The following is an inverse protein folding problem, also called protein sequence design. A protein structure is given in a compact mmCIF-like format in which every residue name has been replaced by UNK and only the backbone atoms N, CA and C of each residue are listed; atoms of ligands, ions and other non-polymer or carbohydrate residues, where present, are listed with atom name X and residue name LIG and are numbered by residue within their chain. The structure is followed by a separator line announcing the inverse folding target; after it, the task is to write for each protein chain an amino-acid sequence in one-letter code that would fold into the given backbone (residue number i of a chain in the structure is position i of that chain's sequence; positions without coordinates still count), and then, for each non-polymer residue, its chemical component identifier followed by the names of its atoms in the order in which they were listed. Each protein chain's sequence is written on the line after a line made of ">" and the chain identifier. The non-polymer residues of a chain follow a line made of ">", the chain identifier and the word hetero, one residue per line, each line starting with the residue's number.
data_IF_828842913285
#
_entry.id   IF_828842913285
#
_cell.length_a   1.000
_cell.length_b   1.000
_cell.length_c   1.000
_cell.angle_alpha   90.00
_cell.angle_beta   90.00
_cell.angle_gamma   90.00
#
_symmetry.space_group_name_H-M   'P 1'
#
loop_
_entity.id
_entity.type
_entity.pdbx_description
1 polymer ?
#
# COMPACT_ATOMS: atom_id res chain seq x y z
N UNK A 1 8.12 -0.31 -15.33
CA UNK A 1 7.19 -0.56 -16.45
C UNK A 1 6.96 -1.70 -17.17
N UNK A 2 6.08 -1.86 -18.11
CA UNK A 2 6.59 -3.42 -18.95
C UNK A 2 6.75 -2.80 -20.34
N UNK A 3 7.81 -2.99 -20.43
CA UNK A 3 8.48 -2.82 -22.24
C UNK A 3 8.28 -4.15 -23.19
N UNK A 4 8.19 -3.83 -24.22
CA UNK A 4 7.87 -4.64 -25.85
C UNK A 4 8.71 -5.93 -25.71
N UNK A 5 9.99 -5.97 -24.91
CA UNK A 5 11.09 -6.83 -25.08
C UNK A 5 11.42 -7.73 -23.86
N UNK A 6 9.97 -7.37 -22.77
CA UNK A 6 10.32 -8.05 -21.14
C UNK A 6 9.14 -9.03 -21.59
N UNK A 7 9.16 -10.08 -20.65
CA UNK A 7 8.08 -10.89 -20.47
C UNK A 7 6.96 -10.45 -19.06
N UNK A 8 5.76 -10.35 -19.25
CA UNK A 8 5.07 -9.76 -17.80
C UNK A 8 4.70 -10.42 -17.05
N UNK A 9 4.97 -10.21 -15.65
CA UNK A 9 4.75 -10.69 -14.50
C UNK A 9 3.38 -10.12 -13.79
N UNK A 10 2.60 -10.66 -14.05
CA UNK A 10 1.26 -10.72 -13.51
C UNK A 10 1.15 -9.79 -12.04
N UNK A 11 0.49 -8.80 -11.88
CA UNK A 11 0.82 -7.99 -10.49
C UNK A 11 1.64 -7.54 -10.24
N UNK A 12 3.19 -7.30 -10.89
CA UNK A 12 4.58 -6.98 -10.71
C UNK A 12 3.85 -5.54 -11.69
N UNK A 13 4.43 -4.59 -11.16
CA UNK A 13 5.06 -3.00 -11.45
C UNK A 13 5.69 -3.22 -13.04
N UNK A 14 6.45 -3.98 -13.12
CA UNK A 14 7.52 -4.05 -14.07
C UNK A 14 8.42 -3.83 -13.91
N UNK A 15 9.61 -3.50 -14.48
CA UNK A 15 10.83 -2.67 -14.05
C UNK A 15 11.20 -1.03 -14.25
N UNK A 16 12.10 -0.75 -13.39
CA UNK A 16 12.37 0.42 -13.68
C UNK A 16 12.50 0.91 -15.35
N UNK A 17 12.17 2.02 -15.32
CA UNK A 17 12.05 2.56 -16.47
C UNK A 17 13.89 3.18 -16.66
N UNK A 18 14.41 2.40 -17.63
CA UNK A 18 15.98 3.44 -17.67
C UNK A 18 16.40 4.68 -17.87
N UNK A 19 15.78 5.45 -18.34
CA UNK A 19 15.66 6.47 -18.14
C UNK A 19 15.38 7.76 -16.97
N UNK A 20 15.25 6.77 -16.01
CA UNK A 20 15.57 7.29 -14.70
C UNK A 20 16.13 6.61 -13.96
N UNK A 21 16.91 6.91 -12.88
CA UNK A 21 17.87 6.28 -11.78
C UNK A 21 16.63 6.05 -10.52
N UNK A 22 16.19 5.20 -10.81
CA UNK A 22 15.18 4.35 -9.86
C UNK A 22 15.95 3.09 -8.66
N UNK A 23 15.53 3.79 -7.42
CA UNK A 23 16.01 2.86 -6.38
C UNK A 23 15.19 2.85 -5.28
N UNK A 24 15.12 1.18 -4.19
CA UNK A 24 14.17 1.16 -3.12
C UNK A 24 15.23 1.84 -2.14
N UNK A 25 14.70 2.21 -1.37
CA UNK A 25 15.77 3.03 0.00
C UNK A 25 14.64 2.49 1.36
N UNK A 26 15.28 1.51 2.28
CA UNK A 26 15.27 1.03 3.35
C UNK A 26 14.55 1.97 4.04
N UNK A 27 14.08 2.39 5.42
CA UNK A 27 13.95 3.15 6.16
C UNK A 27 15.56 4.11 6.59
N UNK A 28 16.33 3.24 6.85
CA UNK A 28 17.90 3.35 7.79
C UNK A 28 18.67 4.07 6.03
N UNK A 29 17.50 4.81 4.73
CA UNK A 29 18.50 5.52 3.73
C UNK A 29 19.37 4.61 3.14
N UNK A 30 19.76 2.84 3.08
CA UNK A 30 20.07 2.30 2.27
C UNK A 30 19.52 1.45 0.79
N UNK A 31 20.25 1.19 0.11
CA UNK A 31 19.60 0.75 -1.40
C UNK A 31 19.12 -0.92 -0.43
N UNK A 32 17.64 -0.96 -0.59
CA UNK A 32 16.96 -2.71 -0.57
C UNK A 32 17.98 -3.80 -1.38
N UNK A 33 17.86 -4.89 -0.70
CA UNK A 33 18.27 -5.67 -1.27
C UNK A 33 17.26 -6.61 -2.11
N UNK A 34 17.40 -7.62 -3.07
CA UNK A 34 15.93 -8.42 -3.54
C UNK A 34 15.15 -8.84 -2.41
N UNK A 35 13.50 -8.83 -2.28
CA UNK A 35 12.85 -9.11 -1.63
C UNK A 35 12.78 -8.41 -0.23
N UNK A 36 13.65 -6.97 -0.28
CA UNK A 36 13.68 -6.09 0.97
C UNK A 36 12.26 -5.16 0.36
N UNK A 37 12.13 -4.59 1.42
CA UNK A 37 10.96 -3.54 1.38
C UNK A 37 11.89 -2.25 1.20
N UNK A 38 11.53 -1.11 0.29
CA UNK A 38 11.99 0.15 0.84
C UNK A 38 10.87 1.14 -0.58
N UNK A 39 11.47 2.29 -0.16
CA UNK A 39 10.83 3.47 -1.04
C UNK A 39 10.82 3.80 -2.40
N UNK A 40 10.11 3.80 -3.30
CA UNK A 40 10.22 4.12 -4.44
C UNK A 40 10.79 5.40 -5.00
N UNK A 41 12.09 5.83 -4.91
CA UNK A 41 13.24 7.21 -5.14
C UNK A 41 13.52 6.88 -6.52
N UNK A 42 13.95 8.69 -6.69
CA UNK A 42 14.57 8.45 -8.23
C UNK A 42 15.68 8.90 -7.41
N UNK A 43 16.73 9.10 -7.97
CA UNK A 43 18.08 9.79 -7.68
C UNK A 43 17.60 10.74 -8.66
N UNK A 44 18.92 11.90 -8.35
CA UNK A 44 18.28 13.50 -8.91
C UNK A 44 19.92 14.10 -8.97
N UNK A 45 20.83 13.44 -8.73
CA UNK A 45 22.11 13.75 -7.59
C UNK A 45 22.83 14.47 -9.14
N UNK A 46 22.90 13.40 -10.33
CA UNK A 46 23.17 13.29 -11.81
C UNK A 46 22.17 14.47 -12.46
N UNK A 47 21.86 15.10 -12.27
CA UNK A 47 20.71 15.86 -12.53
C UNK A 47 19.36 15.67 -12.71
N UNK A 48 18.17 16.33 -13.33
CA UNK A 48 16.85 16.19 -13.22
C UNK A 48 16.67 15.15 -14.67
N UNK A 49 16.28 14.23 -14.18
CA UNK A 49 15.82 13.50 -15.41
C UNK A 49 14.67 14.31 -16.42
N UNK A 50 14.24 14.21 -17.47
CA UNK A 50 13.36 14.87 -18.60
C UNK A 50 11.75 14.26 -18.30
N UNK A 51 10.75 14.79 -18.03
CA UNK A 51 9.45 14.32 -18.14
C UNK A 51 8.99 14.05 -16.34
N UNK A 52 10.19 14.34 -15.43
CA UNK A 52 10.09 14.61 -14.03
C UNK A 52 9.69 15.75 -13.72
N UNK A 53 7.88 15.90 -13.02
CA UNK A 53 7.42 17.14 -12.77
C UNK A 53 8.51 18.42 -12.03
N UNK A 54 8.21 19.51 -11.74
CA UNK A 54 9.03 20.27 -11.55
C UNK A 54 8.94 20.94 -10.20
N UNK A 55 7.76 20.20 -9.88
CA UNK A 55 7.18 20.92 -8.25
C UNK A 55 5.34 20.63 -7.85
N UNK A 56 5.32 20.43 -6.54
CA UNK A 56 3.73 20.90 -6.86
C UNK A 56 3.19 22.39 -6.50
N UNK A 57 2.21 22.49 -7.23
CA UNK A 57 1.64 23.96 -7.75
C UNK A 57 1.37 24.67 -6.15
N UNK A 58 1.79 25.75 -6.24
CA UNK A 58 1.65 26.39 -4.98
C UNK A 58 1.83 25.47 -3.57
N UNK A 59 2.62 24.94 -3.58
CA UNK A 59 2.79 24.03 -2.54
C UNK A 59 4.46 23.52 -2.08
N UNK A 60 5.37 24.78 -2.31
CA UNK A 60 6.57 24.11 -1.90
C UNK A 60 7.18 23.49 -0.88
N UNK A 61 6.22 23.46 0.15
CA UNK A 61 6.84 22.08 1.59
C UNK A 61 6.72 20.78 1.24
N UNK A 62 5.10 20.93 0.27
CA UNK A 62 5.10 19.39 0.01
C UNK A 62 6.24 19.03 -1.39
N UNK A 63 7.07 20.30 -2.04
CA UNK A 63 8.04 19.73 -2.82
C UNK A 63 8.94 19.78 -2.09
N UNK A 64 10.10 20.58 -0.75
CA UNK A 64 10.77 20.07 0.15
C UNK A 64 10.97 19.26 0.36
N UNK A 65 9.26 18.35 0.63
CA UNK A 65 9.35 17.36 1.47
C UNK A 65 9.22 16.03 0.67
N UNK A 66 9.08 16.24 -0.42
CA UNK A 66 9.07 15.07 -1.49
C UNK A 66 10.59 14.86 -1.95
N UNK A 67 11.34 16.35 -2.22
CA UNK A 67 12.25 16.11 -2.47
C UNK A 67 13.38 17.13 -2.46
N UNK A 68 14.44 16.22 -1.51
CA UNK A 68 15.61 16.76 -0.48
C UNK A 68 16.73 16.00 -0.81
N UNK A 69 17.57 16.36 -0.70
CA UNK A 69 19.25 15.22 -0.58
C UNK A 69 19.52 14.99 -2.02
N UNK A 70 18.95 15.67 -3.21
CA UNK A 70 19.12 15.18 -4.61
C UNK A 70 18.35 13.92 -4.86
N UNK A 71 17.11 13.03 -3.69
CA UNK A 71 16.39 12.45 -4.23
C UNK A 71 14.95 12.76 -4.31
N UNK A 72 14.25 12.16 -5.52
CA UNK A 72 12.56 12.44 -5.16
C UNK A 72 11.92 11.48 -4.63
N UNK A 73 11.56 11.34 -3.60
CA UNK A 73 10.58 10.07 -2.91
C UNK A 73 9.48 10.11 -3.30
N UNK A 74 8.64 8.91 -4.30
CA UNK A 74 7.65 8.90 -4.50
C UNK A 74 6.50 8.55 -3.49
N UNK A 75 6.74 8.46 -2.24
CA UNK A 75 5.55 7.97 -1.44
C UNK A 75 5.26 6.75 -1.51
N UNK A 76 6.11 6.18 -2.68
CA UNK A 76 5.19 4.43 -2.58
C UNK A 76 6.33 3.39 -2.35
N UNK A 77 5.66 2.67 -1.52
CA UNK A 77 6.70 1.12 -1.07
C UNK A 77 6.52 0.08 -2.08
N UNK A 78 7.61 -0.34 -2.51
CA UNK A 78 7.69 -1.78 -3.15
C UNK A 78 8.91 -2.48 -2.62
N UNK A 79 9.02 -3.82 -3.25
CA UNK A 79 10.38 -4.60 -3.27
C UNK A 79 10.22 -5.42 -4.60
N UNK A 80 11.40 -5.64 -4.88
CA UNK A 80 12.29 -5.93 -6.01
C UNK A 80 12.58 -7.44 -5.94
N UNK A 81 12.10 -7.95 -6.59
CA UNK A 81 12.91 -9.86 -7.23
C UNK A 81 13.66 -9.66 -7.97
N UNK A 82 14.63 -10.88 -7.22
CA UNK A 82 15.77 -11.18 -8.26
C UNK A 82 15.81 -11.13 -9.95
N UNK A 83 15.06 -10.65 -10.54
CA UNK A 83 14.54 -10.59 -11.82
C UNK A 83 13.99 -9.09 -12.00
N UNK A 84 14.43 -8.15 -11.06
CA UNK A 84 14.58 -6.40 -10.96
C UNK A 84 12.78 -6.06 -11.25
N UNK A 85 11.90 -6.93 -10.92
CA UNK A 85 10.91 -6.39 -11.32
C UNK A 85 10.41 -5.87 -9.54
N UNK A 86 9.56 -4.89 -9.83
CA UNK A 86 9.03 -4.00 -8.71
C UNK A 86 7.48 -4.41 -8.24
N UNK A 87 7.40 -4.62 -6.78
CA UNK A 87 6.08 -5.31 -6.17
C UNK A 87 5.11 -4.03 -5.67
N UNK A 88 4.12 -3.95 -5.70
CA UNK A 88 3.84 -3.05 -4.92
C UNK A 88 3.13 -3.01 -3.60
N UNK A 89 3.44 -2.61 -2.68
CA UNK A 89 2.94 -2.85 -1.10
C UNK A 89 2.24 -1.87 -0.60
N UNK A 90 2.54 -0.65 -1.24
CA UNK A 90 1.51 0.47 -0.73
C UNK A 90 2.34 2.06 -0.61
N UNK A 91 1.20 2.76 0.06
CA UNK A 91 2.02 4.12 0.25
C UNK A 91 2.61 4.27 1.28
N UNK A 92 3.90 4.93 1.45
CA UNK A 92 4.74 5.06 3.13
C UNK A 92 3.99 5.23 3.81
N UNK A 93 2.90 6.30 3.85
CA UNK A 93 2.08 6.85 4.81
C UNK A 93 0.82 5.75 5.26
N UNK A 94 0.53 4.89 4.59
CA UNK A 94 -0.56 3.50 4.70
C UNK A 94 0.31 2.93 5.26
N UNK A 95 1.49 2.19 5.14
CA UNK A 95 2.00 0.94 5.61
C UNK A 95 2.24 0.92 6.88
N UNK A 96 1.36 -0.45 7.57
CA UNK A 96 0.94 -0.47 9.18
C UNK A 96 1.85 -1.40 9.43
N UNK A 97 2.51 -0.82 10.47
CA UNK A 97 3.69 -1.02 11.94
C UNK A 97 2.84 -2.02 12.76
N UNK A 98 2.67 -3.15 12.81
CA UNK A 98 2.20 -3.91 13.64
C UNK A 98 3.22 -4.99 14.15
N UNK A 99 3.54 -4.92 15.52
CA UNK A 99 4.45 -5.79 16.11
C UNK A 99 5.85 -6.00 15.37
N UNK A 100 6.65 -4.75 14.70
CA UNK A 100 7.80 -5.15 13.89
C UNK A 100 7.75 -5.47 12.60
N UNK A 101 6.63 -6.08 12.16
CA UNK A 101 6.06 -6.13 11.03
C UNK A 101 5.54 -4.76 9.84
N UNK A 102 5.80 -4.92 8.98
CA UNK A 102 5.57 -3.99 7.38
C UNK A 102 4.40 -4.69 6.59
N UNK A 103 3.03 -4.67 7.09
CA UNK A 103 2.03 -4.64 6.59
C UNK A 103 1.58 -3.60 5.01
N UNK A 104 1.68 -3.96 4.14
CA UNK A 104 0.60 -3.43 3.00
C UNK A 104 -0.61 -3.49 2.92
N UNK A 105 -1.34 -2.11 2.57
CA UNK A 105 -2.72 -2.45 3.15
C UNK A 105 -3.17 -3.28 1.48
N UNK A 106 -3.14 -2.94 0.40
CA UNK A 106 -3.13 -3.31 -1.24
C UNK A 106 -3.07 -4.83 -0.87
N UNK A 107 -1.78 -5.52 -0.07
CA UNK A 107 -2.34 -7.21 0.10
C UNK A 107 -3.07 -8.25 0.79
N UNK A 108 -4.08 -7.30 1.73
CA UNK A 108 -4.77 -8.13 2.81
C UNK A 108 -5.96 -7.58 1.77
N UNK A 109 -6.45 -6.14 1.09
CA UNK A 109 -7.43 -5.56 0.25
C UNK A 109 -7.76 -7.05 -0.48
N UNK A 110 -6.46 -6.97 -1.44
CA UNK A 110 -6.40 -8.18 -2.12
C UNK A 110 -7.10 -9.44 -1.64
N UNK A 111 -6.42 -9.75 -0.99
CA UNK A 111 -7.26 -11.17 -0.26
C UNK A 111 -8.46 -10.93 0.20
N UNK A 112 -8.67 -10.10 1.06
CA UNK A 112 -10.18 -9.88 1.36
C UNK A 112 -11.25 -9.71 0.08
N UNK A 113 -10.52 -9.13 -1.46
CA UNK A 113 -11.29 -9.32 -2.57
C UNK A 113 -11.89 -10.68 -2.94
N UNK A 114 -10.81 -11.73 -2.61
CA UNK A 114 -11.56 -13.01 -3.27
C UNK A 114 -12.65 -13.44 -2.71
N UNK A 115 -12.93 -12.91 -1.07
CA UNK A 115 -14.15 -13.69 -0.90
C UNK A 115 -15.51 -13.01 -1.40
N UNK A 116 -16.65 -13.85 -1.36
CA UNK A 116 -17.98 -13.46 -2.07
C UNK A 116 -18.42 -12.70 -1.31
N UNK A 117 -18.31 -12.02 0.23
CA UNK A 117 -19.41 -11.84 0.78
C UNK A 117 -18.23 -10.23 0.63
N UNK A 118 -17.36 -9.62 0.28
CA UNK A 118 -16.56 -8.32 -0.09
C UNK A 118 -16.56 -8.05 -1.28
N UNK A 119 -17.48 -6.49 -1.24
CA UNK A 119 -17.79 -6.01 -3.05
C UNK A 119 -16.11 -4.98 -2.86
N UNK A 120 -16.32 -4.08 -1.64
CA UNK A 120 -15.30 -3.41 -1.58
C UNK A 120 -14.45 -2.89 -0.26
N UNK A 121 -13.30 -2.88 -0.27
CA UNK A 121 -12.61 -2.83 1.24
C UNK A 121 -11.55 -1.63 1.10
N UNK A 122 -11.40 -1.46 2.57
CA UNK A 122 -10.09 -0.52 2.81
C UNK A 122 -9.17 -0.75 3.92
N UNK A 123 -7.84 -1.28 3.74
CA UNK A 123 -7.38 -1.56 4.93
C UNK A 123 -6.52 -0.30 5.29
N UNK A 124 -7.06 -0.18 6.87
CA UNK A 124 -6.08 1.04 7.79
C UNK A 124 -5.17 0.65 8.82
N UNK A 125 -4.34 1.08 9.53
CA UNK A 125 -3.63 0.90 10.94
C UNK A 125 -4.51 1.54 11.94
N UNK A 126 -4.96 0.95 12.75
CA UNK A 126 -5.90 1.63 13.98
C UNK A 126 -4.57 1.42 15.17
N UNK A 127 -4.65 2.09 16.04
CA UNK A 127 -3.38 2.17 17.50
C UNK A 127 -3.75 0.98 17.95
N UNK A 128 -2.76 0.53 18.69
CA UNK A 128 -2.46 -0.63 19.86
C UNK A 128 -1.43 -0.81 20.77
N UNK A 129 -1.85 -0.66 21.80
CA UNK A 129 -0.78 -0.58 23.06
C UNK A 129 0.46 -1.45 23.25
N UNK A 130 0.10 -3.05 22.66
CA UNK A 130 0.69 -3.87 22.67
C UNK A 130 1.80 -4.23 21.07
N UNK A 131 1.15 -4.05 20.52
CA UNK A 131 1.40 -3.50 18.87
C UNK A 131 2.17 -2.56 18.28
N UNK A 132 1.57 -1.68 18.77
CA UNK A 132 1.90 -0.07 17.84
C UNK A 132 0.49 0.18 17.07
N UNK A 133 0.43 -0.48 16.29
CA UNK A 133 -0.65 -0.72 15.27
C UNK A 133 -1.38 -1.93 15.08
N UNK A 134 -2.87 -2.36 14.82
CA UNK A 134 -3.23 -3.51 14.07
C UNK A 134 -4.05 -2.98 13.12
N UNK A 135 -4.10 -3.58 11.90
CA UNK A 135 -4.78 -4.26 10.79
C UNK A 135 -6.01 -4.07 10.97
N UNK A 136 -6.79 -2.64 10.92
CA UNK A 136 -8.19 -2.46 10.89
C UNK A 136 -9.01 -2.86 8.55
N UNK A 137 -9.78 -3.78 8.75
CA UNK A 137 -10.61 -3.70 7.90
C UNK A 137 -11.93 -2.90 7.80
N UNK A 138 -12.27 -1.61 6.84
CA UNK A 138 -13.47 -1.60 6.77
C UNK A 138 -14.21 -1.43 5.05
N UNK A 139 -15.24 -2.55 5.68
CA UNK A 139 -15.81 -4.08 4.54
C UNK A 139 -17.48 -2.92 3.95
N UNK A 140 -16.94 -3.15 2.51
CA UNK A 140 -18.90 -2.90 2.06
C UNK A 140 -19.28 -4.27 1.26
N UNK A 141 -20.36 -4.84 2.37
CA UNK A 141 -20.68 -6.22 2.10
C UNK A 141 -21.21 -6.72 0.22
N UNK A 142 -21.11 -7.47 -0.16
CA UNK A 142 -22.07 -8.19 -1.45
C UNK A 142 -24.10 -8.00 -0.74
N UNK A 143 -24.63 -7.92 -1.64
CA UNK A 143 -26.13 -7.96 -1.51
C UNK A 143 -26.30 -8.93 -0.87
N UNK A 144 -25.86 -10.46 -0.90
CA UNK A 144 -26.17 -11.90 -0.49
C UNK A 144 -26.07 -11.97 1.13
N UNK A 145 -24.79 -11.07 1.62
CA UNK A 145 -24.02 -11.11 3.22
C UNK A 145 -24.68 -9.76 3.95
N UNK A 146 -25.47 -8.33 3.03
CA UNK A 146 -25.84 -8.03 4.24
C UNK A 146 -27.18 -8.15 5.23
N UNK A 147 -27.03 -8.28 6.14
CA UNK A 147 -27.99 -8.23 7.19
C UNK A 147 -27.30 -9.44 8.29
N UNK A 148 -25.80 -10.14 7.68
CA UNK A 148 -25.50 -11.23 7.83
C UNK A 148 -23.74 -10.64 8.51
N UNK A 149 -23.87 -9.46 9.02
CA UNK A 149 -22.79 -8.68 10.14
C UNK A 149 -22.82 -9.46 11.23
N UNK A 150 -21.87 -10.10 11.39
CA UNK A 150 -21.60 -10.36 12.83
C UNK A 150 -20.40 -11.06 12.93
N UNK A 151 -20.04 -12.21 14.64
CA UNK A 151 -19.01 -12.24 15.24
C UNK A 151 -18.21 -13.49 14.15
N UNK A 152 -19.48 -14.24 13.20
CA UNK A 152 -19.25 -15.63 12.69
C UNK A 152 -18.37 -14.95 11.01
N UNK A 153 -19.32 -14.03 10.53
CA UNK A 153 -18.55 -13.47 9.85
C UNK A 153 -17.41 -12.63 9.39
N UNK A 154 -17.12 -12.10 11.05
CA UNK A 154 -15.86 -11.57 11.28
C UNK A 154 -15.02 -12.58 11.26
N UNK A 155 -14.85 -13.75 11.84
CA UNK A 155 -14.13 -14.49 11.89
C UNK A 155 -13.93 -15.33 10.67
N UNK A 156 -14.43 -15.83 10.01
CA UNK A 156 -14.63 -16.37 8.46
C UNK A 156 -13.35 -15.36 7.57
N UNK A 157 -13.94 -14.22 7.56
CA UNK A 157 -13.06 -12.78 6.97
C UNK A 157 -11.05 -13.00 7.33
N UNK A 158 -11.36 -12.75 8.64
CA UNK A 158 -10.30 -13.35 9.11
C UNK A 158 -9.07 -14.90 9.06
N UNK A 159 -10.33 -15.59 8.83
CA UNK A 159 -9.46 -16.90 8.77
C UNK A 159 -9.22 -17.13 7.41
N UNK A 160 -10.33 -16.56 6.59
CA UNK A 160 -9.93 -16.38 4.61
C UNK A 160 -8.75 -15.37 4.91
N UNK A 161 -8.08 -14.71 5.39
CA UNK A 161 -7.29 -13.26 4.79
C UNK A 161 -5.47 -14.46 5.65
N UNK A 162 -5.78 -15.32 6.57
CA UNK A 162 -4.47 -15.90 7.01
C UNK A 162 -4.31 -17.31 6.36
N UNK A 163 -5.14 -16.96 5.53
CA UNK A 163 -4.81 -18.58 4.35
C UNK A 163 -4.25 -18.17 3.30
N UNK A 164 -5.30 -17.18 2.67
CA UNK A 164 -4.66 -16.37 1.53
C UNK A 164 -3.25 -15.93 1.56
N UNK A 165 -3.18 -15.25 2.94
CA UNK A 165 -1.80 -14.58 3.05
C UNK A 165 -0.82 -14.91 4.24
N UNK A 166 -0.08 -14.25 5.02
CA UNK A 166 0.50 -14.81 5.97
C UNK A 166 -0.28 -13.93 7.38
N UNK A 167 -0.18 -14.94 8.13
CA UNK A 167 -1.26 -15.18 9.72
C UNK A 167 -1.15 -13.96 10.31
N UNK A 168 -0.25 -13.07 10.27
CA UNK A 168 0.27 -11.95 11.01
C UNK A 168 -0.57 -10.75 10.20
N UNK A 169 -0.90 -11.15 9.24
CA UNK A 169 -1.03 -9.70 8.17
C UNK A 169 -3.17 -9.97 8.50
N UNK A 170 -3.48 -10.38 9.24
CA UNK A 170 -5.03 -10.87 9.23
C UNK A 170 -5.67 -9.44 9.88
N UNK A 171 -7.07 -8.75 9.74
CA UNK A 171 -7.27 -7.89 10.34
C UNK A 171 -8.15 -8.25 11.82
N UNK A 172 -7.44 -7.40 12.51
CA UNK A 172 -8.03 -7.76 14.26
C UNK A 172 -9.01 -6.82 14.36
N UNK A 173 -9.49 -5.69 13.56
CA UNK A 173 -10.70 -4.95 13.85
C UNK A 173 -11.55 -5.00 12.23
N UNK A 174 -12.78 -5.43 12.31
CA UNK A 174 -13.51 -5.28 10.80
C UNK A 174 -14.56 -4.25 11.10
N UNK A 175 -15.25 -3.49 10.37
CA UNK A 175 -16.02 -2.80 10.70
C UNK A 175 -16.67 -2.72 9.00
N UNK A 176 -17.92 -2.89 8.95
CA UNK A 176 -19.14 -3.08 7.64
C UNK A 176 -19.92 -1.66 8.47
N UNK A 177 -19.85 -0.83 6.40
CA UNK A 177 -19.98 0.02 6.39
C UNK A 177 -20.67 -0.46 5.17
N UNK A 178 -21.64 1.03 4.48
CA UNK A 178 -22.64 1.29 3.35
C UNK A 178 -21.91 1.31 2.16
N UNK A 179 -20.14 2.35 2.81
CA UNK A 179 -19.95 2.62 0.90
C UNK A 179 -18.64 3.31 2.19
N UNK A 180 -17.46 3.52 1.23
CA UNK A 180 -16.29 4.11 0.90
C UNK A 180 -15.87 5.71 1.06
N UNK A 181 -15.36 6.33 1.26
CA UNK A 181 -15.02 7.59 1.17
C UNK A 181 -14.30 7.53 0.37
N UNK A 182 -14.13 8.41 -0.80
CA UNK A 182 -13.51 8.41 -2.28
C UNK A 182 -13.47 9.65 -2.91
N UNK A 183 -12.50 9.80 -3.76
CA UNK A 183 -12.20 10.75 -4.89
C UNK A 183 -13.13 11.16 -6.06
N UNK A 184 -13.19 12.09 -6.16
CA UNK A 184 -14.55 12.12 -7.51
C UNK A 184 -13.79 11.41 -8.57
N UNK A 185 -12.61 10.77 -8.64
CA UNK A 185 -11.79 9.59 -9.73
C UNK A 185 -11.98 8.50 -9.35
N UNK A 186 -12.67 8.06 -8.15
CA UNK A 186 -13.53 6.61 -7.43
C UNK A 186 -12.23 6.04 -6.43
N UNK A 187 -11.09 6.94 -6.09
CA UNK A 187 -9.93 6.44 -5.10
C UNK A 187 -10.30 6.73 -3.92
N UNK A 188 -10.41 5.20 -3.00
CA UNK A 188 -10.49 5.37 -1.78
C UNK A 188 -9.62 6.30 -0.79
N UNK A 189 -10.10 7.25 0.08
CA UNK A 189 -9.67 8.21 1.48
C UNK A 189 -9.56 7.76 2.39
N UNK A 190 -8.53 6.83 2.26
CA UNK A 190 -7.69 5.88 3.56
C UNK A 190 -7.47 7.46 4.28
N UNK A 191 -6.87 8.09 4.23
CA UNK A 191 -6.88 9.39 5.17
C UNK A 191 -8.28 9.25 6.18
N UNK A 192 -9.17 9.97 5.47
CA UNK A 192 -10.78 9.67 6.38
C UNK A 192 -11.07 8.69 6.83
N UNK A 193 -11.14 8.15 6.73
CA UNK A 193 -11.22 6.58 7.38
C UNK A 193 -10.11 6.41 8.89
N UNK A 194 -8.84 7.11 8.69
CA UNK A 194 -8.06 6.94 9.44
C UNK A 194 -9.00 8.25 10.63
N UNK A 195 -9.37 8.97 9.95
CA UNK A 195 -9.40 10.61 10.67
C UNK A 195 -10.57 9.94 11.86
N UNK A 196 -11.42 8.91 11.22
CA UNK A 196 -12.83 8.22 12.33
C UNK A 196 -11.78 7.62 13.45
N UNK A 197 -11.05 7.02 13.55
CA UNK A 197 -10.48 6.13 14.00
C UNK A 197 -9.23 6.66 15.53
N UNK A 198 -9.07 7.72 15.33
CA UNK A 198 -8.67 9.33 15.82
C UNK A 198 -9.56 9.30 17.60
#
# INVERSE_FOLDING_TARGET
>A
GTFPWMEPKPGSMGVPNPQYDIDLLTHDGRSAEDGEQGQIVIRTDRGKPLGLFKEYYRASELTEDAWHDGIYYTGDVAWRDEDGYFWFVGRADDVIKSSGYRIGPFEVESALMTHPAVVECAITGVPDEIRGQVVKATIVLSKTFKGKEGPELVKELQDHVKRVTAPYKYPRVIEFVEELPKTISGKIRRVEIREKDK
#
